data_IF_803837391799
#
_entry.id   IF_803837391799
#
_cell.length_a   1.000
_cell.length_b   1.000
_cell.length_c   1.000
_cell.angle_alpha   90.00
_cell.angle_beta   90.00
_cell.angle_gamma   90.00
#
_symmetry.space_group_name_H-M   'P 1'
#
loop_
_entity.id
_entity.type
_entity.pdbx_description
1 polymer ?
#
# COMPACT_ATOMS: atom_id res chain seq x y z
N UNK A 1 11.47 79.51 -13.19
CA UNK A 1 11.71 78.35 -12.08
C UNK A 1 12.55 77.26 -12.57
N UNK A 2 13.50 77.30 -13.21
CA UNK A 2 15.38 76.71 -12.87
C UNK A 2 15.41 75.33 -12.28
N UNK A 3 15.66 74.60 -12.38
CA UNK A 3 17.07 74.60 -13.83
C UNK A 3 17.24 72.51 -13.84
N UNK A 4 17.34 72.34 -15.20
CA UNK A 4 18.22 70.91 -16.05
C UNK A 4 18.73 70.02 -15.43
N UNK A 5 19.23 68.71 -15.55
CA UNK A 5 19.75 68.33 -16.71
C UNK A 5 19.39 66.24 -16.91
N UNK A 6 19.30 65.91 -17.93
CA UNK A 6 19.74 66.10 -19.44
C UNK A 6 21.17 65.39 -19.21
N UNK A 7 21.50 64.52 -20.38
CA UNK A 7 22.18 63.46 -20.81
C UNK A 7 23.04 62.37 -20.32
N UNK A 8 23.42 61.20 -20.74
CA UNK A 8 23.79 60.82 -21.90
C UNK A 8 23.42 59.43 -22.80
N UNK A 9 23.44 59.04 -23.59
CA UNK A 9 23.09 57.84 -24.26
C UNK A 9 24.82 57.79 -25.08
N UNK A 10 24.48 56.79 -25.21
CA UNK A 10 25.90 56.51 -26.79
C UNK A 10 27.18 55.96 -26.72
N UNK A 11 27.47 54.79 -27.59
CA UNK A 11 28.74 54.62 -28.42
C UNK A 11 29.23 53.34 -27.19
N UNK A 12 29.85 52.23 -28.46
CA UNK A 12 30.00 51.77 -29.87
C UNK A 12 30.23 50.25 -29.74
N UNK A 13 29.78 50.00 -30.98
CA UNK A 13 30.52 49.16 -31.61
C UNK A 13 31.33 47.92 -31.30
N UNK A 14 30.73 46.50 -31.53
CA UNK A 14 30.92 45.52 -32.82
C UNK A 14 32.55 45.29 -32.68
N UNK A 15 32.69 44.07 -31.90
CA UNK A 15 33.76 43.04 -33.18
C UNK A 15 33.93 41.71 -33.01
N UNK A 16 32.98 40.49 -33.50
CA UNK A 16 33.52 39.26 -34.18
C UNK A 16 34.63 39.38 -33.74
N UNK A 17 34.60 37.71 -33.25
CA UNK A 17 35.33 36.34 -33.58
C UNK A 17 36.95 36.29 -33.45
N UNK A 18 37.19 35.54 -32.36
CA UNK A 18 38.52 34.12 -32.93
C UNK A 18 40.14 33.83 -31.84
N UNK A 19 40.00 32.98 -32.06
CA UNK A 19 41.60 32.13 -31.24
C UNK A 19 41.75 31.95 -29.79
N UNK A 20 42.29 31.59 -29.33
CA UNK A 20 42.30 29.96 -29.43
C UNK A 20 43.03 29.39 -28.16
N UNK A 21 42.29 28.31 -28.12
CA UNK A 21 43.68 27.38 -27.06
C UNK A 21 44.76 27.71 -27.23
N UNK A 22 45.05 27.54 -25.39
CA UNK A 22 45.62 26.19 -24.47
C UNK A 22 46.25 26.64 -23.44
N UNK A 23 46.58 25.89 -22.04
CA UNK A 23 46.82 24.64 -22.23
C UNK A 23 46.78 24.70 -20.50
N UNK A 24 46.29 23.30 -20.08
CA UNK A 24 46.69 22.56 -18.51
C UNK A 24 46.25 23.02 -17.01
N UNK A 25 45.79 22.08 -16.51
CA UNK A 25 46.01 21.75 -15.01
C UNK A 25 44.98 22.43 -13.86
N UNK A 26 44.62 21.51 -13.60
CA UNK A 26 44.46 20.01 -12.45
C UNK A 26 43.84 20.68 -11.21
N UNK A 27 43.67 19.64 -10.64
CA UNK A 27 42.71 19.86 -9.33
C UNK A 27 41.36 19.05 -9.35
N UNK A 28 40.15 18.39 -9.43
CA UNK A 28 40.35 17.24 -8.47
C UNK A 28 38.89 17.89 -7.22
N UNK A 29 38.28 16.69 -7.40
CA UNK A 29 37.58 16.40 -6.48
C UNK A 29 36.02 15.55 -6.80
N UNK A 30 36.39 14.79 -7.54
CA UNK A 30 34.74 13.63 -7.53
C UNK A 30 34.54 13.26 -6.28
N UNK A 31 33.31 13.59 -5.84
CA UNK A 31 32.35 12.81 -4.70
C UNK A 31 31.18 12.55 -5.53
N UNK A 32 30.98 11.26 -6.05
CA UNK A 32 30.21 10.34 -5.56
C UNK A 32 29.56 10.06 -4.47
N UNK A 33 28.34 10.37 -4.30
CA UNK A 33 27.45 9.64 -3.04
C UNK A 33 26.50 8.63 -3.57
N UNK A 34 26.66 7.27 -3.62
CA UNK A 34 26.73 5.99 -3.98
C UNK A 34 25.39 5.65 -3.22
N UNK A 35 24.61 6.18 -2.22
CA UNK A 35 23.88 5.99 -0.87
C UNK A 35 23.01 4.43 -1.51
N UNK A 36 23.81 3.36 -1.18
CA UNK A 36 23.79 2.36 -1.01
C UNK A 36 23.27 1.86 0.38
N UNK A 37 21.66 1.83 0.55
CA UNK A 37 20.63 1.64 1.51
C UNK A 37 21.13 -0.24 1.60
N UNK A 38 21.79 -0.41 2.80
CA UNK A 38 21.97 -1.33 3.39
C UNK A 38 21.00 -1.95 3.97
N UNK A 39 20.01 -2.97 3.45
CA UNK A 39 18.71 -3.15 3.87
C UNK A 39 19.26 -4.73 3.84
N UNK A 40 20.36 -4.87 4.89
CA UNK A 40 21.02 -6.01 4.82
C UNK A 40 19.63 -6.80 6.06
N UNK A 41 18.37 -7.28 5.91
CA UNK A 41 18.06 -8.28 6.71
C UNK A 41 19.15 -8.96 7.60
N UNK A 42 19.16 -9.32 9.00
CA UNK A 42 19.94 -10.05 9.96
C UNK A 42 20.08 -11.85 9.01
N UNK A 43 20.98 -11.65 8.90
CA UNK A 43 21.46 -13.65 8.33
C UNK A 43 20.60 -14.11 9.07
N UNK A 44 20.16 -14.35 10.33
CA UNK A 44 19.17 -15.13 11.01
C UNK A 44 17.73 -15.34 10.74
N UNK A 45 17.25 -14.18 10.31
CA UNK A 45 16.04 -13.62 9.70
C UNK A 45 15.75 -14.19 8.46
N UNK A 46 16.77 -14.47 7.75
CA UNK A 46 16.97 -14.96 6.59
C UNK A 46 17.31 -16.16 5.92
N UNK A 47 17.92 -16.68 7.11
CA UNK A 47 17.86 -18.20 7.20
C UNK A 47 16.27 -18.74 8.12
N UNK A 48 15.51 -18.51 8.68
CA UNK A 48 14.47 -18.56 9.16
C UNK A 48 13.50 -18.66 8.37
N UNK A 49 13.82 -17.52 7.10
CA UNK A 49 13.13 -17.27 6.34
C UNK A 49 13.15 -18.29 5.14
N UNK A 50 14.36 -18.94 4.93
CA UNK A 50 14.83 -19.66 4.03
C UNK A 50 13.93 -21.25 4.34
N UNK A 51 14.13 -21.57 5.67
CA UNK A 51 13.84 -22.76 6.42
C UNK A 51 12.39 -23.04 6.27
N UNK A 52 12.01 -21.90 6.77
CA UNK A 52 10.06 -21.55 6.37
C UNK A 52 9.77 -21.82 4.97
N UNK A 53 10.29 -21.12 4.20
CA UNK A 53 10.21 -21.13 2.25
C UNK A 53 9.96 -23.03 1.73
N UNK A 54 11.30 -23.35 2.43
CA UNK A 54 11.54 -24.48 2.22
C UNK A 54 10.24 -25.89 2.57
N UNK A 55 10.17 -25.42 3.80
CA UNK A 55 9.23 -26.69 4.58
C UNK A 55 7.56 -26.58 3.93
N UNK A 56 7.39 -25.39 3.26
CA UNK A 56 5.95 -24.70 2.56
C UNK A 56 6.58 -25.69 1.18
N UNK A 57 7.40 -25.71 0.61
CA UNK A 57 7.16 -26.17 -0.46
C UNK A 57 6.93 -28.18 -0.57
N UNK A 58 7.83 -28.60 0.65
CA UNK A 58 8.18 -29.79 1.00
C UNK A 58 6.49 -30.18 1.16
N UNK A 59 5.48 -29.31 1.81
CA UNK A 59 4.02 -29.90 2.55
C UNK A 59 3.39 -29.44 0.72
N UNK A 60 3.54 -28.45 0.11
CA UNK A 60 2.75 -28.38 -1.09
C UNK A 60 2.78 -29.45 -1.90
N UNK A 61 4.08 -30.15 -2.16
CA UNK A 61 4.79 -31.68 -2.84
C UNK A 61 3.82 -32.06 -2.26
N UNK A 62 3.70 -32.74 -0.98
CA UNK A 62 2.94 -33.67 -0.44
C UNK A 62 1.82 -33.54 -0.69
N UNK A 63 1.15 -32.65 -0.49
CA UNK A 63 -0.48 -32.12 -0.68
C UNK A 63 -0.83 -32.86 -2.28
N UNK A 64 0.19 -32.34 -3.26
CA UNK A 64 0.28 -32.51 -4.90
C UNK A 64 0.09 -34.20 -5.12
N UNK A 65 0.99 -34.80 -4.31
CA UNK A 65 0.93 -36.36 -4.17
C UNK A 65 -0.59 -37.02 -3.94
N UNK A 66 -0.90 -36.16 -2.77
CA UNK A 66 -2.45 -36.56 -2.42
C UNK A 66 -3.43 -36.43 -3.32
N UNK A 67 -3.53 -35.11 -4.05
CA UNK A 67 -4.50 -34.81 -4.92
C UNK A 67 -4.55 -35.94 -6.23
N UNK A 68 -3.28 -35.84 -6.29
CA UNK A 68 -2.81 -37.00 -7.32
C UNK A 68 -3.59 -38.31 -7.25
N UNK A 69 -3.08 -39.32 -6.29
CA UNK A 69 -3.21 -40.45 -5.59
C UNK A 69 -4.74 -41.12 -5.10
N UNK A 70 -5.49 -39.87 -4.24
CA UNK A 70 -6.90 -39.70 -4.22
C UNK A 70 -7.43 -38.89 -4.84
N UNK A 71 -8.38 -38.55 -6.31
CA UNK A 71 -8.93 -37.53 -6.59
C UNK A 71 -10.23 -37.21 -6.18
N UNK A 72 -10.82 -38.46 -5.11
CA UNK A 72 -12.23 -37.97 -4.71
C UNK A 72 -12.03 -36.50 -3.39
N UNK A 73 -10.60 -36.87 -3.21
CA UNK A 73 -10.29 -35.59 -1.72
C UNK A 73 -10.32 -34.25 -2.54
N UNK A 74 -9.91 -34.51 -3.59
CA UNK A 74 -9.46 -33.02 -4.52
C UNK A 74 -11.12 -32.09 -4.32
N UNK A 75 -12.44 -32.60 -4.56
CA UNK A 75 -13.28 -31.68 -3.95
C UNK A 75 -13.27 -31.11 -2.66
N UNK A 76 -13.17 -31.96 -1.87
CA UNK A 76 -12.87 -31.94 -0.20
C UNK A 76 -12.20 -30.67 -0.04
N UNK A 77 -10.87 -30.73 -0.45
CA UNK A 77 -9.97 -29.88 -0.11
C UNK A 77 -10.02 -28.45 -0.45
N UNK A 78 -10.86 -28.94 -1.50
CA UNK A 78 -10.75 -27.51 -2.60
C UNK A 78 -12.04 -26.54 -1.71
N UNK A 79 -12.85 -27.03 -0.88
CA UNK A 79 -13.74 -26.32 0.08
C UNK A 79 -12.30 -25.66 0.97
N UNK A 80 -11.83 -26.17 1.51
CA UNK A 80 -10.94 -25.43 2.31
C UNK A 80 -10.14 -24.15 1.97
N UNK A 81 -9.61 -24.11 0.56
CA UNK A 81 -9.01 -23.15 -0.29
C UNK A 81 -10.32 -21.78 -0.48
N UNK A 82 -11.67 -22.46 -0.16
CA UNK A 82 -12.66 -21.05 -0.32
C UNK A 82 -12.66 -20.46 1.14
N UNK A 83 -12.44 -21.34 1.92
CA UNK A 83 -12.59 -20.82 3.12
C UNK A 83 -11.14 -20.08 3.88
N UNK A 84 -10.08 -20.43 3.08
CA UNK A 84 -8.95 -19.81 2.75
C UNK A 84 -9.14 -18.62 2.52
N UNK A 85 -9.47 -18.12 1.36
CA UNK A 85 -9.86 -16.88 0.40
C UNK A 85 -10.80 -16.30 1.67
N UNK A 86 -11.60 -16.60 2.54
CA UNK A 86 -12.65 -15.44 3.48
C UNK A 86 -11.71 -15.53 4.28
N UNK A 87 -10.66 -16.22 5.10
CA UNK A 87 -9.81 -15.41 6.28
C UNK A 87 -8.64 -14.58 5.53
N UNK A 88 -8.74 -14.18 3.93
CA UNK A 88 -7.57 -13.29 4.00
C UNK A 88 -8.01 -11.94 3.87
N UNK A 89 -9.71 -12.30 3.43
CA UNK A 89 -10.38 -10.65 3.37
C UNK A 89 -10.75 -10.19 4.75
N UNK A 90 -11.23 -11.25 5.51
CA UNK A 90 -11.01 -10.79 7.05
C UNK A 90 -10.04 -10.13 7.59
N UNK A 91 -8.70 -10.67 7.08
CA UNK A 91 -7.85 -9.91 7.89
C UNK A 91 -7.42 -9.01 7.20
N UNK A 92 -7.39 -8.43 5.48
CA UNK A 92 -7.50 -7.09 4.81
C UNK A 92 -8.49 -6.06 5.63
N UNK A 93 -9.83 -6.79 6.35
CA UNK A 93 -10.83 -5.73 7.10
C UNK A 93 -10.02 -5.56 8.43
N UNK A 94 -9.04 -6.41 9.06
CA UNK A 94 -8.89 -6.26 10.18
C UNK A 94 -7.55 -5.30 10.48
N UNK A 95 -7.03 -4.86 9.32
CA UNK A 95 -5.74 -4.17 8.92
C UNK A 95 -6.41 -3.17 8.76
N UNK A 96 -7.31 -2.37 8.00
CA UNK A 96 -7.73 -1.49 8.11
C UNK A 96 -8.20 -0.97 9.24
N UNK A 97 -9.00 -2.09 10.33
CA UNK A 97 -9.21 -1.31 11.88
C UNK A 97 -8.36 -1.31 12.26
N UNK A 98 -7.28 -1.97 12.59
CA UNK A 98 -5.68 -1.75 13.42
C UNK A 98 -5.15 -0.46 12.90
N UNK A 99 -5.02 0.00 11.70
CA UNK A 99 -4.82 1.74 11.23
C UNK A 99 -5.52 2.68 12.14
N UNK A 100 -6.82 2.21 11.93
CA UNK A 100 -7.92 3.22 12.69
C UNK A 100 -7.30 3.06 14.13
N UNK A 101 -7.07 1.84 14.82
CA UNK A 101 -6.95 1.97 16.60
C UNK A 101 -5.30 2.61 16.83
N UNK A 102 -4.63 2.58 15.93
CA UNK A 102 -2.78 3.16 15.30
C UNK A 102 -2.75 4.13 15.13
N UNK A 103 -4.20 4.85 14.51
CA UNK A 103 -4.42 6.46 14.06
C UNK A 103 -3.23 6.79 12.89
N UNK A 104 -3.19 5.81 11.89
CA UNK A 104 -2.05 5.61 10.90
C UNK A 104 -3.93 5.95 9.78
N UNK A 105 -4.23 7.11 9.73
CA UNK A 105 -5.33 7.42 8.78
C UNK A 105 -5.33 7.51 7.39
N UNK A 106 -4.12 7.73 6.80
CA UNK A 106 -3.93 7.79 5.40
C UNK A 106 -4.23 6.38 5.28
N UNK A 107 -3.40 5.68 5.30
CA UNK A 107 -2.98 4.02 4.90
C UNK A 107 -4.69 3.59 4.83
N UNK A 108 -5.12 3.83 6.31
CA UNK A 108 -6.79 3.47 6.26
C UNK A 108 -7.43 4.02 5.78
N UNK A 109 -7.44 5.52 4.94
CA UNK A 109 -8.29 5.92 3.72
C UNK A 109 -8.27 5.14 2.25
N UNK A 110 -6.72 4.74 1.98
CA UNK A 110 -6.34 4.53 0.96
C UNK A 110 -7.43 3.00 0.70
N UNK A 111 -6.79 2.10 2.01
CA UNK A 111 -8.09 1.06 1.97
C UNK A 111 -9.33 1.25 1.82
N UNK A 112 -9.96 2.04 2.55
CA UNK A 112 -11.44 2.30 2.32
C UNK A 112 -11.75 2.94 0.84
N UNK A 113 -11.10 3.69 0.60
CA UNK A 113 -11.15 4.23 -0.92
C UNK A 113 -10.91 3.21 -2.21
N UNK A 114 -10.26 2.24 -1.91
CA UNK A 114 -10.08 1.29 -2.76
C UNK A 114 -11.43 0.16 -2.58
N UNK A 115 -11.41 -0.39 -1.75
CA UNK A 115 -13.12 -1.17 -1.47
C UNK A 115 -14.10 0.20 -1.67
N UNK A 116 -14.54 0.96 -1.58
CA UNK A 116 -15.77 2.22 -2.20
C UNK A 116 -15.52 2.20 -3.59
N UNK A 117 -14.27 2.31 -4.08
CA UNK A 117 -14.08 2.45 -5.78
C UNK A 117 -14.65 0.82 -6.22
N UNK A 118 -13.49 0.14 -5.65
CA UNK A 118 -14.07 -1.63 -6.34
C UNK A 118 -15.83 -1.66 -6.05
N UNK A 119 -16.56 -1.77 -5.43
CA UNK A 119 -17.85 -1.66 -5.23
C UNK A 119 -18.83 -1.27 -6.30
N UNK A 120 -18.49 -0.26 -6.86
CA UNK A 120 -18.86 0.22 -8.23
C UNK A 120 -18.62 -0.72 -8.90
N UNK A 121 -18.23 -1.08 -9.67
CA UNK A 121 -17.25 -1.90 -10.42
C UNK A 121 -17.31 -3.45 -10.54
N UNK A 122 -17.60 -4.22 -9.03
CA UNK A 122 -17.76 -5.06 -8.63
C UNK A 122 -18.68 -5.71 -9.25
N UNK A 123 -18.25 -7.21 -10.29
CA UNK A 123 -19.43 -7.97 -10.14
C UNK A 123 -19.98 -8.40 -9.35
N UNK A 124 -20.45 -9.71 -9.58
CA UNK A 124 -22.06 -10.22 -8.61
C UNK A 124 -20.67 -10.64 -7.33
N UNK A 125 -20.13 -11.50 -7.74
CA UNK A 125 -19.38 -12.46 -6.99
C UNK A 125 -18.44 -11.56 -6.14
N UNK A 126 -17.86 -10.40 -6.06
CA UNK A 126 -17.07 -9.68 -5.75
C UNK A 126 -17.45 -8.63 -4.89
N UNK A 127 -19.21 -8.47 -5.36
CA UNK A 127 -19.97 -7.36 -4.42
C UNK A 127 -20.10 -8.53 -2.84
N UNK A 128 -20.57 -9.61 -3.26
CA UNK A 128 -21.26 -10.64 -2.03
C UNK A 128 -19.88 -10.68 -1.59
N UNK A 129 -18.58 -10.77 -2.15
CA UNK A 129 -17.61 -11.13 -1.42
C UNK A 129 -16.89 -10.57 -0.32
N UNK A 130 -17.22 -8.73 -0.63
CA UNK A 130 -17.02 -7.46 0.01
C UNK A 130 -18.00 -7.61 0.99
N UNK A 131 -19.30 -7.46 0.42
CA UNK A 131 -20.15 -7.26 1.76
C UNK A 131 -19.79 -8.47 2.91
N UNK A 132 -19.97 -9.93 2.62
CA UNK A 132 -19.76 -10.72 3.74
C UNK A 132 -18.55 -10.86 4.45
N UNK A 133 -17.06 -10.19 3.63
CA UNK A 133 -16.40 -11.10 4.59
C UNK A 133 -15.26 -9.35 4.46
N UNK A 134 -15.56 -8.51 3.72
CA UNK A 134 -15.02 -6.82 4.19
C UNK A 134 -15.58 -6.21 5.57
N UNK A 135 -17.23 -6.13 5.00
CA UNK A 135 -18.12 -5.08 5.48
C UNK A 135 -18.79 -5.75 6.86
N UNK A 136 -18.83 -7.03 6.84
CA UNK A 136 -19.25 -7.46 8.10
C UNK A 136 -18.06 -7.49 9.13
N UNK A 137 -16.45 -7.54 8.93
CA UNK A 137 -16.06 -7.69 9.58
C UNK A 137 -15.18 -6.69 10.13
N UNK A 138 -15.33 -5.79 9.38
CA UNK A 138 -14.82 -4.32 9.26
C UNK A 138 -15.18 -3.52 10.86
N UNK A 139 -14.09 -3.29 11.81
CA UNK A 139 -14.12 -2.94 13.05
C UNK A 139 -14.15 -4.20 14.24
N UNK A 140 -13.96 -5.23 13.45
CA UNK A 140 -14.01 -6.67 14.61
C UNK A 140 -12.81 -6.61 15.70
N UNK A 141 -11.78 -6.20 15.22
CA UNK A 141 -10.93 -5.50 16.61
C UNK A 141 -10.78 -4.18 16.90
N UNK A 142 -11.94 -3.32 16.59
CA UNK A 142 -11.88 -2.19 17.27
C UNK A 142 -11.92 -1.61 18.22
N UNK A 143 -10.46 -1.01 18.80
CA UNK A 143 -11.13 -0.02 19.93
C UNK A 143 -11.91 1.16 20.09
N UNK A 144 -12.21 1.59 21.31
CA UNK A 144 -12.82 2.66 21.50
C UNK A 144 -12.90 4.15 20.14
N UNK A 145 -11.83 4.20 20.55
CA UNK A 145 -10.81 5.40 20.22
C UNK A 145 -10.42 5.14 18.36
N UNK A 146 -10.51 3.50 17.91
CA UNK A 146 -10.26 3.36 17.10
C UNK A 146 -11.67 3.84 15.85
N UNK A 147 -12.84 3.16 16.52
CA UNK A 147 -14.26 3.29 16.18
C UNK A 147 -14.34 4.51 15.71
N UNK A 148 -14.01 5.59 16.84
CA UNK A 148 -14.41 7.20 16.87
C UNK A 148 -13.60 7.58 15.53
N UNK A 149 -12.51 7.59 15.60
CA UNK A 149 -11.49 7.66 14.47
C UNK A 149 -11.91 7.47 12.85
N UNK A 150 -12.29 6.24 12.56
CA UNK A 150 -12.28 5.39 11.62
C UNK A 150 -13.90 5.28 11.08
N UNK A 151 -15.10 5.45 12.16
CA UNK A 151 -16.02 5.50 11.65
C UNK A 151 -16.62 6.57 10.69
N UNK A 152 -16.55 8.22 11.32
CA UNK A 152 -16.59 9.06 10.39
C UNK A 152 -16.22 8.69 8.90
N UNK A 153 -15.35 8.52 8.78
CA UNK A 153 -14.01 8.24 7.67
C UNK A 153 -14.58 7.61 6.79
N UNK A 154 -15.40 6.18 7.42
CA UNK A 154 -15.95 5.33 6.30
C UNK A 154 -17.12 5.74 5.07
N UNK A 155 -16.51 5.49 3.89
CA UNK A 155 -17.69 5.96 2.64
C UNK A 155 -19.04 5.77 3.06
N UNK A 156 -20.21 6.32 2.31
CA UNK A 156 -21.23 5.72 2.61
C UNK A 156 -22.28 4.50 2.06
N UNK A 157 -20.72 4.03 0.80
CA UNK A 157 -21.18 2.73 0.29
C UNK A 157 -21.03 1.22 1.40
N UNK A 158 -20.20 1.89 1.31
CA UNK A 158 -19.19 0.70 2.72
C UNK A 158 -20.17 0.70 4.09
N UNK A 159 -20.22 2.36 4.72
CA UNK A 159 -21.79 2.14 5.76
C UNK A 159 -23.03 1.61 5.73
N UNK A 160 -23.28 1.44 4.26
CA UNK A 160 -24.72 0.85 4.50
C UNK A 160 -24.78 -0.82 4.35
N UNK A 161 -23.57 -1.42 3.75
CA UNK A 161 -23.23 -2.48 3.65
C UNK A 161 -23.12 -3.02 5.27
N UNK A 162 -22.75 -2.44 6.24
CA UNK A 162 -22.28 -2.70 7.36
C UNK A 162 -23.25 -2.68 8.46
N UNK A 163 -24.14 -1.46 8.50
CA UNK A 163 -25.51 -1.20 8.75
C UNK A 163 -26.57 -2.18 8.19
N UNK A 164 -26.76 -2.76 6.87
CA UNK A 164 -27.29 -3.56 6.31
C UNK A 164 -27.23 -4.77 7.29
N UNK A 165 -25.86 -5.06 7.05
CA UNK A 165 -25.51 -6.86 8.49
C UNK A 165 -25.96 -6.26 10.07
N UNK A 166 -25.02 -5.25 10.51
CA UNK A 166 -24.85 -4.97 11.76
C UNK A 166 -26.31 -4.26 12.32
N UNK A 167 -27.18 -4.14 11.78
CA UNK A 167 -28.47 -2.76 12.45
C UNK A 167 -27.89 -1.78 13.10
N UNK A 168 -26.69 -1.65 13.25
CA UNK A 168 -25.94 -0.36 14.08
C UNK A 168 -25.01 -0.23 13.77
N UNK A 169 -24.39 1.18 14.21
CA UNK A 169 -23.31 1.73 14.07
C UNK A 169 -21.84 1.06 14.58
N UNK A 170 -20.53 0.45 14.36
CA UNK A 170 -19.46 -0.22 15.73
C UNK A 170 -19.55 0.49 16.90
N UNK A 171 -19.79 -0.66 17.65
CA UNK A 171 -19.46 -0.37 18.92
C UNK A 171 -17.89 -1.56 19.23
N UNK A 172 -17.75 -1.29 20.51
CA UNK A 172 -16.50 -2.13 20.96
C UNK A 172 -17.46 -3.05 21.65
N UNK A 173 -17.03 -4.84 21.09
CA UNK A 173 -17.27 -5.73 21.55
C UNK A 173 -16.64 -6.30 23.10
N UNK A 174 -17.53 -6.17 23.49
CA UNK A 174 -16.82 -6.61 25.27
C UNK A 174 -17.15 -7.68 25.70
#
# INVERSE_FOLDING_TARGET
MVVAQSLLENRFKVCLTRRSRTDKQQLAFARSSLILANNFLPLSVALGASEKSMVKSEIRQFLKEIRTKFPDVVSLMEKHEKWALTFLMEEFANLTTILFNQGNLEEALEQLQYMSEKLDTASKAEFDYIDVYYAEHLFWKGTKEGIERGWPLVPDNLKKLYLGFHGKAPRVVV
#
